data_IF_397941023977
#
_entry.id   IF_397941023977
#
_cell.length_a   1.000
_cell.length_b   1.000
_cell.length_c   1.000
_cell.angle_alpha   90.00
_cell.angle_beta   90.00
_cell.angle_gamma   90.00
#
_symmetry.space_group_name_H-M   'P 1'
#
loop_
_entity.id
_entity.type
_entity.pdbx_description
1 polymer ?
#
# COMPACT_ATOMS: atom_id res chain seq x y z
N UNK A 1 -13.28 -3.21 -0.79
CA UNK A 1 -13.48 -2.55 -1.61
C UNK A 1 -13.04 -2.46 -2.96
N UNK A 2 -13.60 -2.31 -3.86
CA UNK A 2 -12.85 -2.78 -5.47
C UNK A 2 -13.56 -1.43 -5.91
N UNK A 3 -12.98 -0.32 -6.10
CA UNK A 3 -13.08 0.45 -7.13
C UNK A 3 -12.66 0.17 -8.54
N UNK A 4 -13.77 0.34 -9.46
CA UNK A 4 -13.70 -0.19 -10.57
C UNK A 4 -12.43 0.36 -11.57
N UNK A 5 -11.80 -0.39 -11.83
CA UNK A 5 -10.44 -0.18 -12.54
C UNK A 5 -10.46 1.02 -13.43
N UNK A 6 -11.27 1.17 -14.14
CA UNK A 6 -12.11 2.20 -15.42
C UNK A 6 -12.24 3.39 -14.86
N UNK A 7 -11.98 4.05 -13.75
CA UNK A 7 -12.03 5.32 -13.27
C UNK A 7 -10.44 5.86 -13.51
N UNK A 8 -9.03 4.82 -13.50
CA UNK A 8 -8.07 5.18 -13.89
C UNK A 8 -7.63 5.10 -15.59
N UNK A 9 -7.22 6.44 -15.98
CA UNK A 9 -6.57 6.01 -17.25
C UNK A 9 -5.43 5.16 -17.17
N UNK A 10 -5.40 3.96 -16.87
CA UNK A 10 -4.23 2.97 -17.11
C UNK A 10 -3.49 3.09 -18.66
N UNK A 11 -2.53 3.62 -18.58
CA UNK A 11 -1.70 3.60 -19.95
C UNK A 11 -1.13 2.27 -20.18
N UNK A 12 -1.73 2.06 -21.19
CA UNK A 12 -1.41 0.61 -22.51
C UNK A 12 -0.15 0.35 -21.35
N UNK A 13 -0.26 -1.05 -21.27
CA UNK A 13 0.83 -2.25 -20.53
C UNK A 13 1.81 -2.27 -21.42
N UNK A 14 2.09 -2.51 -23.05
CA UNK A 14 2.87 -2.88 -23.74
C UNK A 14 3.92 -1.76 -24.37
N UNK A 15 4.50 -0.82 -23.23
CA UNK A 15 5.38 -0.20 -23.67
C UNK A 15 6.72 0.00 -22.85
N UNK A 16 6.27 -0.98 -21.63
CA UNK A 16 7.19 -0.95 -20.76
C UNK A 16 8.01 -2.23 -21.20
N UNK A 17 9.47 -2.29 -20.49
CA UNK A 17 10.67 -3.01 -20.54
C UNK A 17 10.19 -4.14 -19.30
N UNK A 18 9.86 -5.38 -20.25
CA UNK A 18 9.52 -6.51 -19.28
C UNK A 18 10.37 -7.49 -19.57
N UNK A 19 10.73 -8.48 -18.26
CA UNK A 19 11.46 -9.55 -18.11
C UNK A 19 10.54 -10.58 -17.49
N UNK A 20 11.06 -12.06 -18.10
CA UNK A 20 10.61 -12.93 -17.01
C UNK A 20 12.17 -13.47 -16.01
N UNK A 21 11.95 -14.18 -15.15
CA UNK A 21 12.84 -14.61 -14.34
C UNK A 21 14.04 -15.05 -14.84
N UNK A 22 13.72 -15.76 -16.18
CA UNK A 22 15.08 -16.39 -16.55
C UNK A 22 16.01 -15.29 -16.77
N UNK A 23 15.40 -14.52 -17.38
CA UNK A 23 16.47 -13.04 -18.40
C UNK A 23 17.44 -12.53 -17.33
N UNK A 24 17.02 -12.10 -15.96
CA UNK A 24 17.77 -11.35 -14.81
C UNK A 24 18.63 -12.26 -13.83
N UNK A 25 18.22 -13.40 -14.01
CA UNK A 25 18.69 -14.09 -13.11
C UNK A 25 20.30 -15.11 -14.41
N UNK A 26 20.37 -14.93 -15.54
CA UNK A 26 21.10 -15.29 -15.83
C UNK A 26 22.53 -14.21 -16.50
N UNK A 27 21.77 -12.84 -15.47
CA UNK A 27 22.58 -11.87 -15.25
C UNK A 27 23.11 -11.60 -14.35
N UNK A 28 23.00 -12.60 -13.64
CA UNK A 28 23.59 -12.21 -11.90
C UNK A 28 22.71 -11.44 -11.48
N UNK A 29 21.68 -11.21 -11.62
CA UNK A 29 20.77 -9.94 -11.16
C UNK A 29 20.43 -10.49 -9.57
N UNK A 30 20.31 -9.88 -8.12
CA UNK A 30 19.95 -10.02 -7.31
C UNK A 30 18.29 -9.77 -6.85
N UNK A 31 17.54 -10.37 -6.02
CA UNK A 31 16.07 -9.54 -5.58
C UNK A 31 16.43 -8.53 -5.15
N UNK A 32 17.30 -7.75 -4.16
CA UNK A 32 17.58 -6.70 -3.68
C UNK A 32 17.42 -5.46 -4.82
N UNK A 33 18.38 -5.58 -5.96
CA UNK A 33 18.59 -4.73 -7.49
C UNK A 33 16.88 -5.01 -7.88
N UNK A 34 15.85 -5.61 -7.87
CA UNK A 34 14.94 -5.52 -8.10
C UNK A 34 14.18 -4.91 -7.24
N UNK A 35 14.22 -5.04 -6.63
CA UNK A 35 13.60 -3.83 -5.52
C UNK A 35 14.05 -2.37 -5.14
N UNK A 36 15.21 -2.27 -5.80
CA UNK A 36 16.07 -1.13 -5.68
C UNK A 36 15.59 -0.26 -7.58
N UNK A 37 15.41 -1.56 -8.07
CA UNK A 37 14.05 -0.65 -9.63
C UNK A 37 13.01 -0.87 -9.16
N UNK A 38 12.47 -0.90 -8.02
CA UNK A 38 10.94 -0.34 -7.46
C UNK A 38 10.00 -1.32 -7.49
N UNK A 39 10.14 -2.84 -7.90
CA UNK A 39 9.43 -3.89 -7.98
C UNK A 39 9.10 -4.31 -6.71
N UNK A 40 7.73 -4.77 -6.52
CA UNK A 40 7.00 -5.15 -5.56
C UNK A 40 7.57 -6.24 -4.60
N UNK A 41 7.33 -5.63 -3.11
CA UNK A 41 8.04 -6.80 -2.62
C UNK A 41 7.73 -8.30 -2.49
N UNK A 42 6.58 -8.53 -2.95
CA UNK A 42 6.45 -9.87 -3.25
C UNK A 42 6.98 -10.46 -4.94
N UNK A 43 7.16 -9.75 -5.25
CA UNK A 43 7.97 -10.07 -6.98
C UNK A 43 9.21 -10.01 -6.21
N UNK A 44 9.79 -9.08 -5.74
CA UNK A 44 11.02 -9.55 -5.19
C UNK A 44 11.54 -10.56 -4.47
N UNK A 45 10.58 -11.32 -3.59
CA UNK A 45 10.36 -12.34 -2.57
C UNK A 45 10.42 -13.50 -3.42
N UNK A 46 9.40 -13.46 -4.81
CA UNK A 46 9.26 -14.46 -5.27
C UNK A 46 10.72 -15.07 -6.27
N UNK A 47 11.37 -13.78 -6.79
CA UNK A 47 12.32 -13.80 -7.43
C UNK A 47 13.60 -14.87 -6.75
N UNK A 48 13.43 -14.02 -5.09
CA UNK A 48 15.04 -14.47 -4.64
C UNK A 48 14.29 -16.36 -4.08
N UNK A 49 13.23 -16.62 -4.02
CA UNK A 49 12.41 -17.96 -3.81
C UNK A 49 12.91 -18.56 -5.44
N UNK A 50 12.79 -17.96 -6.55
CA UNK A 50 12.95 -18.68 -7.82
C UNK A 50 14.66 -18.95 -7.92
N UNK A 51 15.34 -18.00 -7.32
CA UNK A 51 16.88 -18.04 -7.45
C UNK A 51 17.27 -18.97 -6.53
N UNK A 52 16.79 -19.45 -5.65
CA UNK A 52 17.05 -20.04 -4.31
C UNK A 52 16.32 -22.19 -4.79
N UNK A 53 15.97 -21.79 -5.59
CA UNK A 53 14.91 -23.00 -6.60
C UNK A 53 16.24 -23.38 -7.22
N UNK A 54 16.68 -22.80 -8.34
CA UNK A 54 17.67 -22.96 -8.94
C UNK A 54 19.22 -23.80 -8.31
N UNK A 55 19.09 -23.36 -7.05
CA UNK A 55 20.70 -23.83 -6.66
C UNK A 55 19.97 -25.37 -5.79
N UNK A 56 18.67 -25.36 -5.43
CA UNK A 56 18.36 -26.63 -4.79
C UNK A 56 17.51 -27.99 -5.62
N UNK A 57 17.11 -27.20 -6.63
CA UNK A 57 15.95 -28.38 -6.83
C UNK A 57 15.82 -28.00 -8.87
N UNK A 58 15.78 -28.53 -9.52
CA UNK A 58 15.66 -28.42 -11.50
C UNK A 58 13.88 -27.67 -11.09
N UNK A 59 12.96 -27.49 -10.26
CA UNK A 59 12.03 -27.15 -10.61
C UNK A 59 12.11 -25.36 -11.06
N UNK A 60 11.71 -25.47 -12.38
CA UNK A 60 11.73 -24.23 -13.22
C UNK A 60 10.11 -23.47 -13.29
N UNK A 61 9.06 -23.90 -12.15
CA UNK A 61 7.90 -23.27 -12.08
C UNK A 61 7.58 -21.89 -12.40
N UNK A 62 8.68 -21.06 -12.15
CA UNK A 62 8.66 -20.11 -11.83
C UNK A 62 9.56 -18.70 -13.53
N UNK A 63 10.41 -19.67 -14.12
CA UNK A 63 11.25 -19.21 -15.15
C UNK A 63 10.20 -18.00 -15.68
N UNK A 64 9.11 -18.40 -16.28
CA UNK A 64 8.42 -17.70 -17.02
C UNK A 64 7.86 -16.54 -16.65
N UNK A 65 7.60 -16.39 -14.98
CA UNK A 65 7.26 -15.27 -14.37
C UNK A 65 7.68 -13.76 -14.69
N UNK A 66 6.98 -13.00 -15.28
CA UNK A 66 7.26 -11.46 -15.77
C UNK A 66 7.29 -10.57 -14.68
N UNK A 67 8.45 -9.79 -14.21
CA UNK A 67 8.59 -8.19 -13.58
C UNK A 67 9.11 -7.38 -14.63
N UNK A 68 8.77 -6.02 -14.43
CA UNK A 68 8.66 -4.94 -15.51
C UNK A 68 9.95 -4.33 -14.39
N UNK A 69 11.18 -3.87 -15.50
CA UNK A 69 12.18 -3.22 -14.58
C UNK A 69 11.74 -1.84 -14.40
N UNK A 70 11.07 -1.35 -13.14
CA UNK A 70 10.88 -0.16 -13.06
C UNK A 70 11.83 0.64 -12.37
N UNK A 71 12.02 2.29 -12.22
CA UNK A 71 12.56 3.18 -11.93
C UNK A 71 11.28 4.21 -11.12
N UNK A 72 11.43 4.79 -10.10
CA UNK A 72 10.97 5.71 -9.79
C UNK A 72 10.76 6.52 -10.88
N UNK A 73 9.77 7.59 -10.88
CA UNK A 73 8.71 7.55 -10.34
C UNK A 73 7.71 6.49 -10.76
N UNK A 74 7.37 5.91 -11.30
CA UNK A 74 6.70 4.18 -11.73
C UNK A 74 6.55 3.29 -10.64
N UNK A 75 5.40 2.64 -10.20
CA UNK A 75 5.64 1.45 -9.12
C UNK A 75 4.12 0.71 -9.20
N UNK A 76 4.00 -0.47 -8.83
CA UNK A 76 3.33 -1.43 -8.79
C UNK A 76 3.72 -2.47 -9.68
N UNK A 77 3.23 -3.73 -9.77
CA UNK A 77 3.05 -4.97 -10.57
C UNK A 77 3.30 -4.90 -11.91
N UNK A 78 2.55 -3.88 -12.51
CA UNK A 78 2.36 -3.83 -13.82
C UNK A 78 2.59 -2.29 -14.57
N UNK A 79 3.52 -1.13 -13.60
CA UNK A 79 4.01 0.18 -13.73
C UNK A 79 2.74 0.73 -14.35
N UNK A 80 2.05 0.53 -14.21
CA UNK A 80 -0.07 1.02 -14.29
C UNK A 80 0.03 2.59 -13.45
N UNK A 81 0.92 2.68 -11.83
CA UNK A 81 1.17 4.43 -11.24
C UNK A 81 2.57 4.83 -11.44
N UNK A 82 1.91 6.12 -11.24
CA UNK A 82 3.29 7.33 -11.91
C UNK A 82 2.76 8.38 -10.20
N UNK A 83 4.11 8.55 -9.90
CA UNK A 83 3.94 9.86 -8.90
C UNK A 83 4.29 11.22 -10.13
N UNK A 84 2.70 12.14 -9.92
CA UNK A 84 3.39 12.60 -10.64
C UNK A 84 3.93 14.33 -11.09
N UNK A 85 4.28 14.48 -9.38
CA UNK A 85 5.19 15.05 -8.80
C UNK A 85 6.85 14.62 -8.44
N UNK A 86 7.37 14.15 -9.01
CA UNK A 86 8.48 13.54 -9.00
C UNK A 86 9.75 14.70 -9.24
N UNK A 87 10.52 15.19 -8.50
CA UNK A 87 11.58 15.88 -9.30
C UNK A 87 12.47 14.97 -8.91
N UNK A 88 13.54 14.64 -9.66
CA UNK A 88 14.56 13.83 -9.96
C UNK A 88 15.36 14.33 -8.58
N UNK A 89 15.53 15.69 -7.50
CA UNK A 89 16.25 16.71 -6.62
C UNK A 89 15.99 16.22 -5.56
N UNK A 90 14.89 15.30 -5.03
CA UNK A 90 14.37 14.66 -4.10
C UNK A 90 15.30 13.15 -3.50
N UNK A 91 15.83 13.19 -2.10
CA UNK A 91 16.37 12.17 -1.66
C UNK A 91 15.77 11.15 -1.30
N UNK A 92 14.60 11.45 -1.07
CA UNK A 92 13.47 10.32 -0.31
C UNK A 92 12.02 10.45 -1.11
N UNK A 93 11.17 9.11 -0.78
CA UNK A 93 9.59 9.16 -0.90
C UNK A 93 8.97 10.63 0.16
N UNK A 94 9.66 10.40 1.13
CA UNK A 94 9.54 11.60 2.24
C UNK A 94 9.42 13.08 2.03
N UNK A 95 10.82 13.31 1.44
CA UNK A 95 10.67 14.74 0.99
C UNK A 95 9.80 14.76 -0.53
N UNK A 96 9.42 14.22 -1.12
CA UNK A 96 8.82 14.39 -2.64
C UNK A 96 7.43 14.89 -1.74
N UNK A 97 6.75 13.84 -0.95
CA UNK A 97 5.39 13.80 -0.09
C UNK A 97 5.20 15.55 0.44
N UNK A 98 6.33 15.67 0.86
CA UNK A 98 6.51 17.00 1.88
C UNK A 98 6.81 18.35 0.70
N UNK A 99 7.27 17.79 0.15
CA UNK A 99 7.27 19.21 -1.02
C UNK A 99 6.04 19.08 -2.11
N UNK A 100 5.74 18.08 -2.13
CA UNK A 100 4.37 18.37 -2.59
C UNK A 100 3.12 19.16 -1.63
N UNK A 101 2.85 18.90 -0.79
CA UNK A 101 2.15 19.51 0.17
C UNK A 101 2.47 21.03 0.47
N UNK A 102 3.41 21.38 0.33
CA UNK A 102 4.04 22.77 0.31
C UNK A 102 3.97 23.78 -0.94
N UNK A 103 4.68 23.39 -1.79
CA UNK A 103 4.17 23.87 -2.83
C UNK A 103 3.19 23.75 -3.71
N UNK A 104 2.61 22.78 -3.51
CA UNK A 104 1.27 22.65 -4.49
C UNK A 104 -0.19 22.73 -3.93
N UNK A 105 -0.89 23.66 -4.38
CA UNK A 105 -1.89 24.20 -3.46
C UNK A 105 -2.84 22.93 -3.62
N UNK A 106 -3.72 22.42 -2.67
CA UNK A 106 -4.53 21.09 -2.34
C UNK A 106 -5.25 21.17 -3.44
N UNK A 107 -5.67 20.68 -4.77
CA UNK A 107 -6.40 20.68 -5.06
C UNK A 107 -7.67 19.48 -4.31
N UNK A 108 -8.92 19.65 -3.84
CA UNK A 108 -9.84 19.02 -3.05
C UNK A 108 -10.13 17.55 -4.14
N UNK A 109 -9.30 16.52 -3.97
CA UNK A 109 -9.87 15.75 -4.54
C UNK A 109 -11.40 15.12 -4.13
N UNK A 110 -11.80 14.56 -4.62
CA UNK A 110 -13.33 14.23 -4.06
C UNK A 110 -13.13 12.98 -3.00
N UNK A 111 -13.73 13.34 -1.90
CA UNK A 111 -13.26 13.07 -0.64
C UNK A 111 -13.68 11.74 -0.78
N UNK A 112 -13.07 10.88 -0.03
CA UNK A 112 -13.81 9.22 0.09
C UNK A 112 -14.24 9.10 1.38
N UNK A 113 -15.64 9.26 1.80
CA UNK A 113 -16.51 9.15 2.32
C UNK A 113 -16.31 7.97 3.16
N UNK A 114 -16.71 7.50 4.38
CA UNK A 114 -16.78 6.21 4.87
C UNK A 114 -18.75 5.87 4.93
N UNK A 115 -19.15 5.16 3.70
CA UNK A 115 -20.58 5.27 3.58
C UNK A 115 -21.21 4.09 4.55
N UNK A 116 -20.70 3.81 5.63
CA UNK A 116 -21.11 2.14 6.31
C UNK A 116 -21.97 2.53 7.82
N UNK A 117 -21.09 3.94 7.71
CA UNK A 117 -22.43 4.39 9.44
C UNK A 117 -22.86 5.80 8.52
N UNK A 118 -24.01 5.79 9.20
CA UNK A 118 -24.90 6.97 9.01
C UNK A 118 -24.28 8.31 9.57
N UNK A 119 -23.27 9.35 9.34
CA UNK A 119 -22.95 10.49 9.98
C UNK A 119 -23.61 11.46 9.62
N UNK A 120 -23.61 12.62 10.42
CA UNK A 120 -23.62 13.92 9.83
C UNK A 120 -22.80 14.88 10.25
N UNK A 121 -21.33 15.17 9.20
CA UNK A 121 -20.39 16.01 10.14
C UNK A 121 -20.38 17.26 9.56
N UNK A 122 -21.39 17.92 9.31
CA UNK A 122 -22.20 18.95 9.14
C UNK A 122 -22.48 19.84 7.83
N UNK A 123 -22.40 21.29 7.35
CA UNK A 123 -22.85 21.16 6.25
C UNK A 123 -21.68 20.79 4.99
N UNK A 124 -22.58 20.80 3.92
CA UNK A 124 -21.98 19.63 2.81
C UNK A 124 -20.48 19.91 2.46
N UNK A 125 -19.82 19.01 2.81
CA UNK A 125 -18.11 18.58 1.74
C UNK A 125 -17.42 18.10 3.34
N UNK A 126 -17.79 17.85 4.57
CA UNK A 126 -17.42 17.02 5.49
C UNK A 126 -17.91 15.68 5.11
N UNK A 127 -17.45 14.86 5.58
CA UNK A 127 -17.97 13.53 5.25
C UNK A 127 -16.69 12.64 6.23
N UNK A 128 -17.19 11.70 7.10
CA UNK A 128 -16.73 11.00 7.98
C UNK A 128 -15.20 9.79 7.27
N UNK A 129 -14.33 10.17 7.62
CA UNK A 129 -13.00 9.22 7.12
C UNK A 129 -12.99 7.74 8.00
N UNK A 130 -12.49 6.51 7.21
CA UNK A 130 -12.33 4.90 8.12
C UNK A 130 -11.47 5.60 9.18
N UNK A 131 -10.96 6.61 9.36
CA UNK A 131 -9.48 7.11 10.84
C UNK A 131 -10.66 7.56 12.03
N UNK A 132 -11.36 8.12 11.41
CA UNK A 132 -12.12 9.24 12.85
C UNK A 132 -13.35 8.00 13.24
N UNK A 133 -13.32 6.98 13.29
CA UNK A 133 -14.40 5.42 14.09
C UNK A 133 -13.42 4.95 14.86
N UNK A 134 -14.36 5.27 16.28
CA UNK A 134 -13.60 4.47 17.46
C UNK A 134 -12.28 5.09 17.57
N UNK A 135 -11.93 6.50 17.56
CA UNK A 135 -10.91 7.24 17.84
C UNK A 135 -10.61 7.73 18.66
N UNK A 136 -11.73 7.61 19.65
CA UNK A 136 -12.21 8.47 20.75
C UNK A 136 -12.68 10.06 20.96
N UNK A 137 -12.64 10.29 19.49
CA UNK A 137 -13.81 11.99 19.23
C UNK A 137 -14.89 11.70 18.84
N UNK A 138 -15.56 12.68 18.91
CA UNK A 138 -17.03 12.21 18.48
C UNK A 138 -16.92 13.52 17.65
N UNK A 139 -17.08 12.90 16.32
CA UNK A 139 -16.92 13.66 14.91
C UNK A 139 -18.13 14.11 14.31
N UNK A 140 -19.42 12.92 14.98
CA UNK A 140 -20.49 13.05 14.52
C UNK A 140 -21.42 14.12 14.55
N UNK A 141 -21.76 15.10 14.44
CA UNK A 141 -22.67 15.95 14.76
C UNK A 141 -24.18 15.75 14.92
N UNK A 142 -24.92 14.48 14.88
CA UNK A 142 -25.82 13.82 14.95
C UNK A 142 -26.01 13.11 15.85
N UNK A 143 -25.11 12.62 16.49
CA UNK A 143 -24.83 11.79 17.91
C UNK A 143 -23.81 10.92 17.52
N UNK A 144 -23.23 10.32 18.88
CA UNK A 144 -21.99 9.39 19.40
C UNK A 144 -21.59 8.05 18.30
N UNK A 145 -22.27 8.24 17.04
CA UNK A 145 -22.23 7.09 15.95
C UNK A 145 -20.75 6.64 15.71
N UNK A 146 -20.03 7.53 15.20
CA UNK A 146 -18.52 7.27 15.12
C UNK A 146 -18.12 6.21 16.19
N UNK A 147 -18.22 6.64 17.89
CA UNK A 147 -18.06 6.32 18.89
C UNK A 147 -18.74 5.11 20.12
N UNK A 148 -19.85 4.80 18.99
CA UNK A 148 -20.85 3.84 19.56
C UNK A 148 -20.31 2.28 19.29
N UNK A 149 -20.53 1.60 19.85
CA UNK A 149 -20.02 0.56 19.94
C UNK A 149 -18.79 -0.08 19.82
N UNK A 150 -17.98 0.52 20.06
CA UNK A 150 -16.30 0.56 19.68
C UNK A 150 -16.00 -0.68 20.50
N UNK A 151 -16.57 -0.83 21.97
CA UNK A 151 -16.34 -1.77 22.71
C UNK A 151 -16.69 -3.33 22.02
N UNK A 152 -17.04 -3.48 21.07
CA UNK A 152 -17.24 -4.67 20.15
C UNK A 152 -15.94 -5.12 19.30
N UNK A 153 -15.20 -4.40 19.26
CA UNK A 153 -13.75 -4.19 18.74
C UNK A 153 -12.83 -4.57 19.74
N UNK A 154 -13.45 -4.57 20.99
CA UNK A 154 -12.20 -4.52 22.47
C UNK A 154 -12.96 -5.96 22.84
N UNK A 155 -14.04 -6.75 22.36
CA UNK A 155 -14.00 -7.88 22.81
C UNK A 155 -13.28 -8.64 22.49
N UNK A 156 -12.91 -9.00 21.47
CA UNK A 156 -11.82 -9.68 20.80
C UNK A 156 -10.46 -10.18 21.80
N UNK A 157 -10.76 -11.60 22.47
CA UNK A 157 -9.60 -11.96 22.98
C UNK A 157 -8.45 -12.43 22.11
N UNK A 158 -7.22 -11.42 22.05
CA UNK A 158 -5.74 -12.15 21.45
C UNK A 158 -5.18 -13.21 21.82
N UNK A 159 -4.32 -14.31 21.46
CA UNK A 159 -4.10 -14.83 22.35
C UNK A 159 -2.45 -14.85 23.37
N UNK A 160 -2.19 -15.28 23.87
CA UNK A 160 -1.59 -15.04 25.14
C UNK A 160 -0.08 -14.64 24.61
N UNK A 161 0.50 -14.70 23.54
CA UNK A 161 1.75 -14.13 23.07
C UNK A 161 1.30 -12.78 21.96
N UNK A 162 0.02 -12.67 22.08
CA UNK A 162 -0.48 -11.20 21.33
C UNK A 162 -0.77 -10.39 21.52
N UNK A 163 -0.32 -9.17 21.50
CA UNK A 163 -0.45 -7.50 21.83
C UNK A 163 -2.29 -7.12 20.94
N UNK A 164 -2.96 -6.45 21.94
CA UNK A 164 -4.29 -6.25 21.56
C UNK A 164 -3.96 -4.83 21.60
N UNK A 165 -3.93 -4.38 19.95
CA UNK A 165 -4.39 -2.84 20.04
C UNK A 165 -5.34 -2.00 20.34
N UNK A 166 -5.54 -0.99 20.70
CA UNK A 166 -6.95 -0.17 20.64
C UNK A 166 -7.93 -0.19 19.61
N UNK A 167 -7.68 -0.32 18.69
CA UNK A 167 -8.46 -0.79 17.97
C UNK A 167 -9.21 -2.18 17.41
N UNK A 168 -8.68 -3.14 18.44
CA UNK A 168 -9.03 -4.03 18.48
C UNK A 168 -8.28 -4.90 18.11
N UNK A 169 -6.62 -5.06 16.95
CA UNK A 169 -6.13 -6.00 16.24
C UNK A 169 -5.44 -6.44 17.33
N UNK A 170 -5.24 -7.71 17.06
CA UNK A 170 -4.29 -8.80 17.50
C UNK A 170 -2.78 -8.50 16.55
N UNK A 171 -1.59 -7.83 17.04
CA UNK A 171 -0.47 -8.28 16.78
C UNK A 171 0.54 -9.30 17.62
N UNK A 172 1.60 -10.05 17.26
CA UNK A 172 2.32 -10.50 18.03
C UNK A 172 3.21 -9.37 18.40
N UNK A 173 3.64 -9.75 19.66
CA UNK A 173 4.10 -9.39 20.88
C UNK A 173 5.32 -8.47 20.16
N UNK A 174 6.38 -9.12 19.45
CA UNK A 174 7.60 -8.74 18.77
C UNK A 174 7.53 -7.22 17.97
N UNK A 175 5.99 -7.09 17.46
CA UNK A 175 5.66 -5.84 16.62
C UNK A 175 4.82 -4.83 18.08
N UNK A 176 4.83 -4.96 19.00
CA UNK A 176 4.83 -4.06 19.87
C UNK A 176 5.81 -3.05 20.62
N UNK A 177 5.63 -1.95 19.74
CA UNK A 177 6.23 -0.68 20.17
C UNK A 177 7.82 -0.86 19.14
N UNK A 178 7.94 -1.62 18.09
CA UNK A 178 8.84 -2.04 17.01
C UNK A 178 8.99 -0.36 16.61
N UNK A 179 9.63 0.95 16.89
CA UNK A 179 10.27 2.03 16.29
C UNK A 179 10.94 1.89 14.85
#
# INVERSE_FOLDING_TARGET
MSESPWKFHIENNDIFPKFTFAEPSKSNITSQQLYLWSAPIDVAERYQFYLNQLLTSNNRSLETKVFYNCTLPRFDSMWQYKVNYYHQNHLSLYDIIHDYYRNYEYKSTNFTCYIHLQCNCGPSVACLDWSEICDGTVDCLDGEFDEEHCWQLEINECNDHEYRCTNGQCITQSFFRDD
#
